data_IF_525126365405
#
_entry.id   IF_525126365405
#
_cell.length_a   1.000
_cell.length_b   1.000
_cell.length_c   1.000
_cell.angle_alpha   90.00
_cell.angle_beta   90.00
_cell.angle_gamma   90.00
#
_symmetry.space_group_name_H-M   'P 1'
#
loop_
_entity.id
_entity.type
_entity.pdbx_description
1 polymer ?
#
# COMPACT_ATOMS: atom_id res chain seq x y z
N UNK A 1 30.74 -14.41 -3.26
CA UNK A 1 29.17 -13.85 -2.52
C UNK A 1 29.31 -12.39 -3.30
N UNK A 2 30.20 -11.57 -3.65
CA UNK A 2 29.81 -10.58 -3.98
C UNK A 2 29.59 -10.38 -5.18
N UNK A 3 29.21 -11.19 -6.23
CA UNK A 3 28.69 -11.38 -7.61
C UNK A 3 27.39 -11.27 -7.71
N UNK A 4 26.52 -11.34 -6.65
CA UNK A 4 25.03 -11.71 -6.52
C UNK A 4 23.98 -10.46 -5.95
N UNK A 5 25.34 -9.58 -5.38
CA UNK A 5 24.62 -8.43 -4.56
C UNK A 5 24.20 -7.75 -5.53
N UNK A 6 24.52 -7.15 -7.06
CA UNK A 6 23.57 -6.40 -8.04
C UNK A 6 22.62 -6.73 -8.19
N UNK A 7 22.23 -7.97 -8.27
CA UNK A 7 21.31 -8.60 -8.60
C UNK A 7 19.95 -8.75 -7.84
N UNK A 8 20.56 -9.13 -6.55
CA UNK A 8 19.10 -8.88 -5.72
C UNK A 8 18.86 -7.29 -4.97
N UNK A 9 19.71 -6.68 -5.29
CA UNK A 9 19.56 -4.70 -5.38
C UNK A 9 18.48 -4.44 -6.56
N UNK A 10 18.49 -5.70 -7.77
CA UNK A 10 17.76 -5.26 -8.78
C UNK A 10 16.39 -5.63 -8.58
N UNK A 11 16.43 -7.28 -8.00
CA UNK A 11 14.86 -7.46 -7.44
C UNK A 11 14.69 -6.75 -6.27
N UNK A 12 15.09 -6.50 -5.31
CA UNK A 12 14.66 -5.57 -4.39
C UNK A 12 13.84 -4.03 -5.34
N UNK A 13 14.58 -3.71 -6.49
CA UNK A 13 13.95 -2.15 -6.87
C UNK A 13 12.45 -2.68 -7.03
N UNK A 14 12.67 -3.72 -8.09
CA UNK A 14 11.50 -4.34 -9.07
C UNK A 14 10.43 -4.69 -7.93
N UNK A 15 10.71 -5.17 -7.06
CA UNK A 15 9.73 -5.49 -6.07
C UNK A 15 8.99 -4.53 -5.51
N UNK A 16 9.82 -3.35 -5.17
CA UNK A 16 9.53 -2.19 -4.56
C UNK A 16 8.54 -1.40 -5.30
N UNK A 17 8.88 -1.39 -6.45
CA UNK A 17 8.09 -0.65 -7.82
C UNK A 17 6.60 -1.42 -8.05
N UNK A 18 6.74 -2.67 -7.88
CA UNK A 18 5.39 -3.43 -8.07
C UNK A 18 4.19 -3.18 -6.78
N UNK A 19 5.29 -3.23 -5.60
CA UNK A 19 4.41 -2.53 -4.54
C UNK A 19 3.73 -0.89 -4.59
N UNK A 20 4.67 -0.19 -5.15
CA UNK A 20 4.31 0.87 -5.33
C UNK A 20 2.94 1.01 -6.18
N UNK A 21 3.05 -0.08 -7.15
CA UNK A 21 2.00 -0.24 -7.96
C UNK A 21 0.51 -0.46 -7.32
N UNK A 22 0.82 -1.65 -6.81
CA UNK A 22 -0.26 -1.81 -5.74
C UNK A 22 -0.99 -0.82 -5.17
N UNK A 23 -0.13 -0.35 -4.38
CA UNK A 23 -0.42 0.63 -3.20
C UNK A 23 -1.25 2.36 -4.25
N UNK A 24 -0.90 1.98 -5.47
CA UNK A 24 -1.50 3.24 -6.20
C UNK A 24 -3.07 2.74 -6.80
N UNK A 25 -3.20 1.43 -7.26
CA UNK A 25 -4.26 0.76 -7.71
C UNK A 25 -5.22 0.49 -6.36
N UNK A 26 -4.66 0.17 -5.04
CA UNK A 26 -5.49 0.25 -3.94
C UNK A 26 -6.24 1.55 -3.44
N UNK A 27 -5.50 2.74 -3.36
CA UNK A 27 -6.09 3.75 -3.45
C UNK A 27 -7.00 4.31 -4.35
N UNK A 28 -6.91 4.32 -5.51
CA UNK A 28 -7.86 4.44 -6.34
C UNK A 28 -8.91 3.45 -6.27
N UNK A 29 -8.76 2.22 -5.96
CA UNK A 29 -10.39 1.73 -5.54
C UNK A 29 -10.79 1.63 -4.49
N UNK A 30 -10.32 2.36 -3.24
CA UNK A 30 -10.79 2.75 -2.31
C UNK A 30 -11.73 4.38 -2.68
N UNK A 31 -10.75 5.18 -3.22
CA UNK A 31 -11.64 6.42 -3.85
C UNK A 31 -13.05 6.20 -4.41
N UNK A 32 -12.66 5.00 -5.59
CA UNK A 32 -13.82 4.78 -5.57
C UNK A 32 -15.18 4.33 -4.97
N UNK A 33 -14.42 3.41 -4.36
CA UNK A 33 -15.76 3.47 -2.98
C UNK A 33 -16.41 4.27 -2.61
N UNK A 34 -15.49 4.97 -1.78
CA UNK A 34 -15.92 6.61 -1.28
C UNK A 34 -16.74 7.43 -2.29
N UNK A 35 -16.32 7.16 -3.53
CA UNK A 35 -17.79 8.08 -4.08
C UNK A 35 -18.88 7.89 -4.48
N UNK A 36 -18.80 6.42 -4.66
CA UNK A 36 -20.08 5.43 -4.50
C UNK A 36 -21.29 5.87 -3.15
N UNK A 37 -20.58 5.94 -1.88
CA UNK A 37 -20.79 6.23 -0.71
C UNK A 37 -21.31 7.37 -0.67
N UNK A 38 -20.82 8.54 -1.54
CA UNK A 38 -21.18 9.50 -0.73
C UNK A 38 -22.33 9.80 -1.91
N UNK A 39 -22.25 9.37 -3.16
CA UNK A 39 -23.84 9.38 -4.06
C UNK A 39 -24.70 8.72 -3.16
N UNK A 40 -24.85 7.60 -2.74
CA UNK A 40 -25.67 7.05 -1.81
C UNK A 40 -25.97 7.67 -0.81
N UNK A 41 -25.41 8.39 -0.05
CA UNK A 41 -25.57 9.29 1.15
C UNK A 41 -26.49 10.38 0.62
N UNK A 42 -26.24 10.94 -0.35
CA UNK A 42 -26.65 12.61 -0.64
C UNK A 42 -27.98 12.00 -1.51
N UNK A 43 -28.17 10.50 -2.15
CA UNK A 43 -29.49 9.92 -2.70
C UNK A 43 -30.51 9.70 -1.19
N UNK A 44 -30.36 9.50 -0.34
CA UNK A 44 -30.84 8.92 1.09
C UNK A 44 -31.34 9.97 1.10
N UNK A 45 -30.69 11.12 1.08
CA UNK A 45 -31.08 12.41 1.98
C UNK A 45 -32.38 13.19 1.11
N UNK A 46 -32.38 13.23 -0.57
CA UNK A 46 -32.85 13.44 -1.22
C UNK A 46 -34.37 12.43 -1.14
N UNK A 47 -34.56 11.47 -0.33
CA UNK A 47 -35.50 10.56 -0.29
C UNK A 47 -36.23 11.12 0.32
N UNK A 48 -35.18 11.46 2.01
CA UNK A 48 -35.52 11.49 2.97
C UNK A 48 -36.85 13.32 2.66
N UNK A 49 -35.98 14.03 2.10
CA UNK A 49 -36.72 15.57 1.93
C UNK A 49 -37.40 15.08 0.96
N UNK A 50 -38.31 14.82 0.13
CA UNK A 50 -39.35 14.06 -0.90
C UNK A 50 -40.23 13.60 -0.01
N UNK A 51 -39.85 12.88 1.20
CA UNK A 51 -40.62 12.01 1.89
C UNK A 51 -41.48 13.63 2.96
N UNK A 52 -40.72 14.32 3.13
CA UNK A 52 -40.97 15.50 4.10
C UNK A 52 -41.85 16.38 3.05
N UNK A 53 -41.71 16.68 1.74
CA UNK A 53 -42.25 17.32 0.83
C UNK A 53 -43.95 16.85 1.05
N UNK A 54 -43.87 15.95 0.93
CA UNK A 54 -45.32 14.75 0.67
C UNK A 54 -45.70 14.92 1.62
N UNK A 55 -45.13 14.93 2.67
CA UNK A 55 -46.06 14.98 4.14
C UNK A 55 -46.91 16.66 4.28
N UNK A 56 -45.78 17.74 3.76
CA UNK A 56 -46.43 19.26 3.88
C UNK A 56 -47.13 19.36 2.57
N UNK A 57 -47.20 19.00 1.65
CA UNK A 57 -48.39 19.06 0.50
C UNK A 57 -49.91 18.11 0.95
N UNK A 58 -49.35 17.15 1.35
CA UNK A 58 -50.91 16.26 2.45
C UNK A 58 -51.25 17.23 3.11
N UNK A 59 -50.77 18.05 4.35
CA UNK A 59 -50.96 19.33 5.09
C UNK A 59 -51.82 20.04 4.32
N UNK A 60 -51.22 20.44 3.35
CA UNK A 60 -51.85 21.93 2.34
C UNK A 60 -53.03 21.19 1.49
N UNK A 61 -53.08 19.65 1.02
CA UNK A 61 -54.18 18.97 0.18
C UNK A 61 -53.58 19.54 -1.28
N UNK A 62 -52.28 19.61 -1.38
CA UNK A 62 -51.65 19.91 -2.63
C UNK A 62 -51.48 18.30 -2.95
N UNK A 63 -52.65 18.04 -3.80
CA UNK A 63 -52.63 16.65 -5.11
C UNK A 63 -51.59 16.42 -5.47
N UNK A 64 -50.85 17.38 -6.27
CA UNK A 64 -49.72 17.19 -7.69
C UNK A 64 -49.10 17.32 -6.74
N UNK A 65 -48.59 18.16 -5.80
CA UNK A 65 -47.36 18.05 -5.12
C UNK A 65 -47.04 16.71 -4.18
N UNK A 66 -47.84 16.24 -4.01
CA UNK A 66 -48.02 14.72 -3.03
C UNK A 66 -47.35 13.78 -4.38
N UNK A 67 -47.82 13.83 -4.77
CA UNK A 67 -47.85 12.88 -6.46
C UNK A 67 -46.50 12.80 -6.80
N UNK A 68 -46.11 14.07 -7.09
CA UNK A 68 -44.42 14.10 -7.44
C UNK A 68 -43.30 13.81 -5.84
N UNK A 69 -43.56 14.52 -5.35
CA UNK A 69 -42.89 13.47 -4.15
C UNK A 69 -42.84 12.43 -4.31
N UNK A 70 -43.84 11.62 -4.23
CA UNK A 70 -44.13 10.25 -4.16
C UNK A 70 -43.38 9.87 -5.65
N UNK A 71 -43.25 10.28 -6.93
CA UNK A 71 -42.23 9.53 -7.99
C UNK A 71 -41.00 10.01 -7.63
N UNK A 72 -40.75 11.47 -7.26
CA UNK A 72 -39.32 11.05 -6.59
C UNK A 72 -38.70 10.38 -5.84
N UNK A 73 -39.38 10.23 -4.78
CA UNK A 73 -38.90 9.00 -3.92
C UNK A 73 -38.98 7.71 -4.44
N UNK A 74 -39.96 7.40 -5.27
CA UNK A 74 -39.92 5.94 -6.15
C UNK A 74 -38.60 5.72 -7.02
N UNK A 75 -38.01 7.10 -7.74
CA UNK A 75 -36.97 7.48 -8.69
C UNK A 75 -35.68 7.06 -7.78
N UNK A 76 -35.49 7.85 -6.62
CA UNK A 76 -34.98 7.81 -5.49
C UNK A 76 -33.98 6.51 -5.13
N UNK A 77 -35.15 5.57 -4.67
CA UNK A 77 -34.76 4.64 -4.26
C UNK A 77 -34.77 3.40 -5.07
N UNK A 78 -35.00 3.68 -6.83
CA UNK A 78 -34.35 2.69 -7.43
C UNK A 78 -33.09 2.88 -8.21
N UNK A 79 -32.96 4.47 -8.41
CA UNK A 79 -31.04 4.77 -8.21
C UNK A 79 -30.04 4.89 -6.95
N UNK A 80 -30.51 4.54 -5.57
CA UNK A 80 -30.14 3.58 -4.80
C UNK A 80 -30.05 2.17 -4.72
N UNK A 81 -30.77 1.81 -4.98
CA UNK A 81 -30.40 0.15 -4.95
C UNK A 81 -29.49 -0.25 -6.65
N UNK A 82 -29.34 0.72 -7.21
CA UNK A 82 -28.94 0.11 -8.85
C UNK A 82 -27.00 0.46 -7.96
N UNK A 83 -27.11 1.77 -7.53
CA UNK A 83 -25.61 2.16 -6.68
C UNK A 83 -25.19 1.48 -5.48
N UNK A 84 -25.89 1.07 -5.03
CA UNK A 84 -25.69 -0.18 -3.83
C UNK A 84 -25.02 -1.51 -4.48
N UNK A 85 -25.79 -2.01 -5.98
CA UNK A 85 -25.36 -2.92 -6.52
C UNK A 85 -23.51 -2.90 -7.16
N UNK A 86 -23.54 -1.23 -7.37
CA UNK A 86 -22.23 -0.56 -8.04
C UNK A 86 -21.20 -0.62 -6.74
N UNK A 87 -21.79 -0.25 -5.49
CA UNK A 87 -20.69 -0.73 -4.08
C UNK A 87 -20.44 -1.87 -4.12
N UNK A 88 -21.38 -2.74 -3.44
CA UNK A 88 -20.67 -4.01 -3.83
C UNK A 88 -19.80 -4.76 -4.57
N UNK A 89 -19.76 -4.37 -5.68
CA UNK A 89 -18.49 -4.86 -6.88
C UNK A 89 -17.49 -3.95 -6.51
N UNK A 90 -17.52 -2.49 -6.42
CA UNK A 90 -16.46 -1.92 -5.98
C UNK A 90 -15.79 -1.98 -4.66
N UNK A 91 -16.43 -2.30 -3.52
CA UNK A 91 -16.14 -3.26 -2.67
C UNK A 91 -15.30 -4.28 -3.00
N UNK A 92 -15.69 -5.69 -3.76
CA UNK A 92 -14.61 -6.33 -3.50
C UNK A 92 -13.41 -6.48 -4.46
N UNK A 93 -13.51 -5.48 -5.28
CA UNK A 93 -12.76 -5.25 -5.91
C UNK A 93 -11.55 -4.43 -5.60
N UNK A 94 -11.93 -3.36 -4.32
CA UNK A 94 -10.70 -2.84 -3.18
C UNK A 94 -10.25 -3.49 -2.45
N UNK A 95 -11.42 -4.72 -1.67
CA UNK A 95 -10.67 -6.02 -1.03
C UNK A 95 -9.60 -6.73 -1.49
N UNK A 96 -9.81 -7.21 -3.12
CA UNK A 96 -8.50 -7.79 -3.62
C UNK A 96 -7.87 -6.71 -4.09
N UNK A 97 -7.93 -5.51 -4.26
CA UNK A 97 -6.38 -4.78 -4.52
C UNK A 97 -6.01 -4.09 -3.29
N UNK A 98 -6.85 -4.59 -1.69
CA UNK A 98 -5.80 -4.50 -0.30
C UNK A 98 -4.93 -5.78 -0.81
N UNK A 99 -5.67 -7.23 -0.70
CA UNK A 99 -5.03 -8.35 -0.95
C UNK A 99 -3.49 -8.50 -1.64
N UNK A 100 -3.46 -8.07 -3.07
CA UNK A 100 -2.21 -7.68 -3.74
C UNK A 100 -1.26 -6.78 -2.93
N UNK A 101 -1.79 -5.76 -2.73
CA UNK A 101 -1.22 -4.88 -2.15
C UNK A 101 -0.58 -5.41 -0.82
N UNK A 102 -0.70 -5.85 -0.01
CA UNK A 102 -0.18 -6.65 1.55
C UNK A 102 0.47 -7.73 1.12
N UNK A 103 0.00 -8.89 -0.23
CA UNK A 103 0.68 -9.63 -0.60
C UNK A 103 2.37 -9.15 -1.39
N UNK A 104 1.76 -7.92 -2.01
CA UNK A 104 3.49 -7.22 -2.49
C UNK A 104 4.12 -6.87 -1.60
N UNK A 105 3.64 -6.62 -0.22
CA UNK A 105 4.87 -5.68 0.85
C UNK A 105 5.06 -6.83 1.19
N UNK A 106 5.05 -7.87 1.85
CA UNK A 106 5.45 -8.84 2.05
C UNK A 106 6.16 -9.27 1.52
N UNK A 107 6.20 -9.46 0.55
CA UNK A 107 7.51 -9.84 -0.68
C UNK A 107 8.66 -8.97 -0.23
N UNK A 108 8.23 -7.52 -0.89
CA UNK A 108 8.73 -6.53 -0.62
C UNK A 108 9.46 -6.45 0.44
N UNK A 109 9.31 -6.91 1.72
CA UNK A 109 9.93 -6.59 2.94
C UNK A 109 10.84 -7.98 3.36
N UNK A 110 10.84 -9.43 2.68
CA UNK A 110 11.31 -10.17 2.23
C UNK A 110 12.63 -9.99 1.34
N UNK A 111 11.98 -9.49 0.59
CA UNK A 111 13.49 -9.45 -0.66
C UNK A 111 14.32 -8.42 -0.04
N UNK A 112 14.07 -7.54 0.46
CA UNK A 112 14.71 -6.38 1.04
C UNK A 112 15.09 -7.00 2.24
N UNK A 113 14.64 -8.07 3.40
CA UNK A 113 15.67 -8.46 4.31
C UNK A 113 17.08 -9.76 3.83
N UNK A 114 16.88 -9.97 3.13
CA UNK A 114 17.98 -11.11 1.96
C UNK A 114 18.66 -10.00 1.81
N UNK A 115 18.50 -8.70 1.24
CA UNK A 115 19.24 -8.09 0.47
C UNK A 115 20.20 -7.33 1.86
N UNK A 116 19.58 -6.68 2.92
CA UNK A 116 20.39 -6.80 4.23
C UNK A 116 21.36 -7.25 4.80
N UNK A 117 21.02 -8.83 4.89
CA UNK A 117 21.75 -10.02 5.36
C UNK A 117 22.84 -9.99 4.58
N UNK A 118 22.75 -10.10 3.18
CA UNK A 118 23.64 -10.56 1.57
C UNK A 118 25.12 -9.47 2.60
N UNK A 119 24.50 -8.13 2.04
CA UNK A 119 24.97 -6.92 2.60
C UNK A 119 25.91 -7.04 3.65
N UNK A 120 25.35 -7.03 5.06
CA UNK A 120 25.92 -7.13 5.88
C UNK A 120 26.64 -8.34 6.34
N UNK A 121 26.74 -9.43 5.68
CA UNK A 121 27.92 -10.62 5.93
C UNK A 121 28.82 -10.41 4.38
N UNK A 122 28.99 -9.57 3.47
CA UNK A 122 30.32 -8.94 2.28
C UNK A 122 30.84 -8.01 3.11
N UNK A 123 30.14 -7.05 3.97
CA UNK A 123 30.75 -6.00 5.13
C UNK A 123 31.43 -6.71 6.10
N UNK A 124 30.76 -7.64 6.66
CA UNK A 124 31.61 -8.91 7.61
C UNK A 124 32.86 -9.14 7.32
N UNK A 125 32.78 -9.77 6.07
CA UNK A 125 33.88 -10.24 5.48
C UNK A 125 35.32 -8.94 4.98
N UNK A 126 34.85 -8.13 4.56
CA UNK A 126 35.95 -7.03 4.29
C UNK A 126 36.41 -6.53 5.81
N UNK A 127 35.43 -6.33 6.48
CA UNK A 127 35.90 -5.77 7.83
C UNK A 127 37.19 -7.24 8.35
N UNK A 128 36.89 -8.32 8.03
CA UNK A 128 38.02 -9.24 8.74
C UNK A 128 38.85 -9.55 7.72
N UNK A 129 39.25 -9.03 6.57
CA UNK A 129 40.25 -8.65 5.69
C UNK A 129 40.84 -7.67 5.69
N UNK A 130 40.44 -6.56 6.00
CA UNK A 130 41.08 -5.07 6.57
C UNK A 130 41.84 -5.34 7.46
N UNK A 131 41.21 -6.13 9.07
CA UNK A 131 41.67 -6.41 10.16
C UNK A 131 42.78 -7.19 9.88
N UNK A 132 42.60 -8.13 9.51
CA UNK A 132 43.87 -9.73 9.56
C UNK A 132 44.84 -8.88 8.17
N UNK A 133 44.41 -7.91 7.38
CA UNK A 133 46.14 -7.47 6.70
C UNK A 133 46.81 -5.88 7.68
N UNK A 134 45.78 -5.67 8.57
CA UNK A 134 46.08 -5.10 9.38
C UNK A 134 47.61 -5.49 10.06
N UNK A 135 46.84 -6.85 11.08
CA UNK A 135 47.42 -7.63 12.15
C UNK A 135 48.53 -8.34 11.47
N UNK A 136 48.70 -8.64 10.33
CA UNK A 136 49.68 -9.18 9.28
C UNK A 136 50.57 -7.93 8.83
N UNK A 137 50.54 -7.00 8.87
CA UNK A 137 51.83 -5.87 8.93
C UNK A 137 52.03 -5.53 9.86
N UNK A 138 51.50 -5.07 11.17
CA UNK A 138 51.92 -5.16 12.67
C UNK A 138 52.89 -6.18 13.02
N UNK A 139 52.93 -7.94 13.01
CA UNK A 139 53.38 -8.93 13.03
C UNK A 139 54.77 -8.89 12.56
N UNK A 140 54.52 -9.04 11.18
CA UNK A 140 56.07 -8.42 10.23
C UNK A 140 56.69 -7.41 10.49
N UNK A 141 55.92 -6.06 11.27
CA UNK A 141 57.12 -5.19 11.88
C UNK A 141 57.62 -5.42 12.98
N UNK A 142 56.94 -6.32 13.77
CA UNK A 142 57.61 -6.83 15.28
C UNK A 142 58.48 -7.49 15.02
N UNK A 143 58.58 -8.81 14.44
CA UNK A 143 59.53 -9.91 13.88
C UNK A 143 60.86 -9.05 13.33
N UNK A 144 60.70 -7.99 12.65
CA UNK A 144 61.58 -7.50 11.80
C UNK A 144 62.79 -6.52 13.30
N UNK A 145 61.74 -5.95 14.03
CA UNK A 145 62.20 -5.18 15.50
C UNK A 145 63.24 -6.09 15.74
N UNK A 146 62.70 -7.21 16.65
CA UNK A 146 63.19 -8.53 17.17
C UNK A 146 64.34 -8.64 16.74
N UNK A 147 64.07 -9.37 15.47
CA UNK A 147 65.53 -9.56 14.37
C UNK A 147 66.93 -8.49 15.20
N UNK A 148 66.21 -7.14 14.64
CA UNK A 148 67.04 -6.01 14.67
C UNK A 148 68.22 -5.72 16.13
N UNK A 149 66.95 -6.34 17.19
CA UNK A 149 67.75 -6.22 18.52
C UNK A 149 68.60 -7.21 19.25
N UNK A 150 67.92 -8.37 18.58
CA UNK A 150 69.00 -9.50 18.46
C UNK A 150 70.03 -9.63 17.68
N UNK A 151 70.39 -8.53 17.02
CA UNK A 151 71.28 -8.48 16.12
C UNK A 151 72.67 -7.45 16.60
N UNK A 152 72.33 -6.92 17.96
CA UNK A 152 72.87 -5.90 19.05
C UNK A 152 73.78 -6.51 19.98
#
# INVERSE_FOLDING_TARGET
>A
MSSKLPVLKRIEVLYGLVEQMHSVALRQAVALVHEVETVIAEQSEQIRCARSDALEAMLHGNRENRALADVQREIGGRKRQQLEAVCRVRKIASDRAREDYDTSRLKSEQVKSIVESNQSAIQLIEDRRTQASSDDRFLSRLRWNQLRLDEV
#
